data_IF_617857166954
#
_entry.id   IF_617857166954
#
_cell.length_a   1.000
_cell.length_b   1.000
_cell.length_c   1.000
_cell.angle_alpha   90.00
_cell.angle_beta   90.00
_cell.angle_gamma   90.00
#
_symmetry.space_group_name_H-M   'P 1'
#
loop_
_entity.id
_entity.type
_entity.pdbx_description
1 polymer ?
#
# COMPACT_ATOMS: atom_id res chain seq x y z
N UNK A 1 -24.82 11.72 1.37
CA UNK A 1 -24.08 10.54 1.24
C UNK A 1 -24.01 9.87 2.59
N UNK A 2 -23.55 7.88 2.09
CA UNK A 2 -23.55 7.57 3.22
C UNK A 2 -22.36 6.67 3.58
N UNK A 3 -21.91 5.94 4.64
CA UNK A 3 -20.31 5.17 4.34
C UNK A 3 -21.17 4.00 5.05
N UNK A 4 -21.06 2.74 4.69
CA UNK A 4 -21.44 1.53 5.30
C UNK A 4 -19.76 1.10 6.78
N UNK A 5 -20.31 1.05 8.04
CA UNK A 5 -19.40 0.45 8.60
C UNK A 5 -19.13 -1.21 8.53
N UNK A 6 -18.68 -1.23 9.13
CA UNK A 6 -18.34 -2.99 9.68
C UNK A 6 -19.62 -3.98 10.31
N UNK A 7 -20.15 -3.70 10.76
CA UNK A 7 -21.81 -3.95 10.97
C UNK A 7 -22.69 -4.15 9.40
N UNK A 8 -22.48 -3.21 8.07
CA UNK A 8 -23.39 -3.16 7.19
C UNK A 8 -24.40 -1.80 7.38
N UNK A 9 -24.40 -0.98 8.30
CA UNK A 9 -25.34 -0.02 8.53
C UNK A 9 -24.93 0.88 8.06
N UNK A 10 -25.80 1.90 6.90
CA UNK A 10 -25.38 3.32 6.27
C UNK A 10 -25.37 4.14 7.20
N UNK A 11 -24.06 4.91 7.62
CA UNK A 11 -23.67 6.42 8.56
C UNK A 11 -23.83 7.35 7.10
N UNK A 12 -25.16 8.43 7.51
CA UNK A 12 -25.00 9.49 6.63
C UNK A 12 -24.04 10.34 6.84
N UNK A 13 -23.28 10.47 5.97
CA UNK A 13 -22.10 11.32 5.82
C UNK A 13 -22.57 12.99 5.88
N UNK A 14 -23.55 13.46 5.02
CA UNK A 14 -23.79 15.03 4.87
C UNK A 14 -25.26 14.79 3.62
N UNK A 15 -25.56 15.95 3.48
CA UNK A 15 -26.84 16.47 2.28
C UNK A 15 -25.92 17.64 1.81
N UNK A 16 -26.22 17.75 0.09
CA UNK A 16 -26.41 18.62 -0.71
C UNK A 16 -26.89 18.50 -1.45
N UNK A 17 -27.24 19.48 -2.10
CA UNK A 17 -27.94 20.13 -3.41
C UNK A 17 -26.99 20.41 -4.84
N UNK A 18 -25.89 20.19 -4.39
CA UNK A 18 -24.60 20.28 -5.53
C UNK A 18 -24.82 18.93 -5.88
N UNK A 19 -24.35 18.75 -7.51
CA UNK A 19 -23.87 16.70 -8.13
C UNK A 19 -22.41 16.70 -7.44
N UNK A 20 -22.01 17.74 -6.05
CA UNK A 20 -20.79 16.84 -5.32
C UNK A 20 -20.73 17.39 -4.14
N UNK A 21 -20.36 16.20 -3.26
CA UNK A 21 -19.95 16.18 -1.86
C UNK A 21 -18.58 15.76 -1.73
N UNK A 22 -17.97 16.36 -1.24
CA UNK A 22 -16.49 16.32 -0.31
C UNK A 22 -16.55 15.93 0.74
N UNK A 23 -16.09 15.09 1.12
CA UNK A 23 -15.76 14.15 2.43
C UNK A 23 -14.93 14.65 3.01
N UNK A 24 -14.80 15.56 4.08
CA UNK A 24 -13.71 15.75 4.65
C UNK A 24 -12.54 14.66 5.33
N UNK A 25 -12.72 13.90 5.94
CA UNK A 25 -12.28 12.74 6.84
C UNK A 25 -12.57 11.59 5.98
N UNK A 26 -12.25 11.17 5.37
CA UNK A 26 -12.12 9.97 4.15
C UNK A 26 -12.31 8.55 4.92
N UNK A 27 -12.36 7.56 5.06
CA UNK A 27 -11.89 6.54 5.26
C UNK A 27 -12.24 5.28 4.21
N UNK A 28 -11.42 4.30 4.38
CA UNK A 28 -11.57 3.35 3.39
C UNK A 28 -12.95 2.59 4.02
N UNK A 29 -13.99 2.41 2.46
CA UNK A 29 -15.25 1.91 3.26
C UNK A 29 -16.07 1.51 1.57
N UNK A 30 -17.17 1.63 2.25
CA UNK A 30 -18.55 1.71 0.86
C UNK A 30 -19.26 3.02 0.74
N UNK A 31 -18.98 4.14 -0.15
CA UNK A 31 -19.85 5.45 -0.02
C UNK A 31 -21.17 4.87 -1.10
N UNK A 32 -22.34 5.76 -0.77
CA UNK A 32 -23.69 5.40 -1.28
C UNK A 32 -24.23 6.94 -1.54
N UNK A 33 -25.26 7.18 -2.25
CA UNK A 33 -25.44 7.95 -2.80
C UNK A 33 -27.36 8.34 -3.01
N UNK A 34 -27.84 8.83 -2.12
CA UNK A 34 -29.46 8.53 -2.14
C UNK A 34 -30.14 10.12 -3.17
N UNK A 35 -30.97 9.75 -3.45
CA UNK A 35 -31.81 10.96 -4.43
C UNK A 35 -32.75 11.25 -3.03
N UNK A 36 -32.90 12.65 -2.46
CA UNK A 36 -33.60 13.42 -1.95
C UNK A 36 -34.61 14.50 -2.35
N UNK A 37 -36.26 14.45 -2.48
CA UNK A 37 -37.10 15.34 -3.13
C UNK A 37 -38.27 15.45 -1.93
N UNK A 38 -38.47 16.70 -1.83
CA UNK A 38 -39.63 16.73 -0.57
C UNK A 38 -39.81 16.19 0.32
N UNK A 39 -38.83 15.48 0.74
CA UNK A 39 -38.92 14.92 2.36
C UNK A 39 -38.68 13.23 1.49
N UNK A 40 -38.94 12.88 0.78
CA UNK A 40 -39.16 11.22 0.58
C UNK A 40 -37.40 11.08 -0.35
N UNK A 41 -36.92 9.79 0.62
CA UNK A 41 -36.16 9.33 -0.69
C UNK A 41 -36.02 8.50 -1.74
N UNK A 42 -34.90 8.31 -2.26
CA UNK A 42 -34.85 7.20 -3.69
C UNK A 42 -35.31 5.89 -2.85
N UNK A 43 -35.60 4.63 -3.68
CA UNK A 43 -36.00 3.70 -2.77
C UNK A 43 -34.29 2.20 -2.79
N UNK A 44 -33.51 3.10 -3.26
CA UNK A 44 -32.15 2.62 -2.99
C UNK A 44 -31.09 3.61 -3.84
N UNK A 45 -29.67 2.92 -3.33
CA UNK A 45 -28.69 4.27 -3.84
C UNK A 45 -28.72 4.14 -5.85
N UNK A 46 -28.56 5.63 -5.55
CA UNK A 46 -28.00 6.02 -7.15
C UNK A 46 -26.78 5.51 -7.58
N UNK A 47 -26.18 5.30 -6.71
CA UNK A 47 -24.58 4.94 -6.81
C UNK A 47 -23.91 4.57 -5.52
N UNK A 48 -23.31 3.59 -5.51
CA UNK A 48 -22.41 3.23 -4.39
C UNK A 48 -20.86 2.85 -5.36
N UNK A 49 -20.05 3.24 -4.49
CA UNK A 49 -18.92 3.01 -4.38
C UNK A 49 -17.85 2.73 -3.51
N UNK A 50 -17.17 1.56 -3.34
CA UNK A 50 -16.15 0.96 -2.77
C UNK A 50 -15.07 1.27 -2.99
N UNK A 51 -14.46 1.72 -1.53
CA UNK A 51 -12.47 2.24 -1.96
C UNK A 51 -12.36 1.90 -1.10
N UNK A 52 -12.03 0.52 -0.64
CA UNK A 52 -12.07 -0.49 -0.10
C UNK A 52 -10.61 -1.41 -0.69
N UNK A 53 -8.95 -1.45 0.08
CA UNK A 53 -8.01 -2.01 -0.94
C UNK A 53 -8.27 -3.21 -0.40
N UNK A 54 -7.54 -4.13 -1.60
CA UNK A 54 -7.16 -5.48 -1.63
C UNK A 54 -6.11 -5.56 -0.25
N UNK A 55 -6.50 -6.53 0.68
CA UNK A 55 -5.90 -6.91 1.78
C UNK A 55 -5.21 -8.18 1.88
N UNK A 56 -4.18 -8.17 1.64
CA UNK A 56 -3.59 -9.82 1.67
C UNK A 56 -3.05 -9.91 2.94
N UNK A 57 -2.98 -10.67 3.84
CA UNK A 57 -2.52 -10.84 5.20
C UNK A 57 -1.87 -11.77 5.16
N UNK A 58 -1.45 -12.47 3.66
CA UNK A 58 -0.08 -13.50 3.87
C UNK A 58 1.46 -12.54 4.34
N UNK A 59 2.23 -13.18 4.82
CA UNK A 59 3.65 -12.82 5.28
C UNK A 59 4.26 -12.98 3.77
N UNK A 60 4.63 -11.88 3.39
CA UNK A 60 5.83 -12.18 2.53
C UNK A 60 7.53 -11.67 2.80
N UNK A 61 8.30 -12.05 2.17
CA UNK A 61 9.91 -11.88 2.62
C UNK A 61 10.69 -11.60 1.61
N UNK A 62 11.47 -10.64 1.51
CA UNK A 62 11.83 -10.14 0.49
C UNK A 62 13.34 -9.95 0.77
N UNK A 63 14.78 -10.51 0.73
CA UNK A 63 15.71 -10.60 1.25
C UNK A 63 17.12 -9.77 0.62
N UNK A 64 18.23 -9.49 1.20
CA UNK A 64 19.11 -7.97 0.32
C UNK A 64 19.95 -9.15 -1.13
N UNK A 65 20.89 -8.16 -1.19
CA UNK A 65 21.38 -9.05 -2.26
C UNK A 65 22.56 -9.88 -2.43
N UNK A 66 22.72 -9.97 -0.70
CA UNK A 66 23.38 -11.56 -0.55
C UNK A 66 22.51 -12.64 -0.15
N UNK A 67 21.36 -12.51 -0.69
CA UNK A 67 20.69 -13.69 -0.97
C UNK A 67 21.29 -14.66 -2.04
N UNK A 68 21.17 -15.81 -1.53
CA UNK A 68 21.24 -16.97 -2.05
C UNK A 68 20.41 -17.46 -3.98
N UNK A 69 21.05 -17.68 -4.97
CA UNK A 69 20.33 -17.86 -6.02
C UNK A 69 19.06 -18.64 -5.46
N UNK A 70 17.64 -18.15 -5.64
CA UNK A 70 16.50 -18.84 -5.82
C UNK A 70 15.59 -18.04 -4.40
N UNK A 71 16.19 -17.54 -3.48
CA UNK A 71 15.88 -16.39 -2.82
C UNK A 71 15.03 -15.26 -3.21
N UNK A 72 13.65 -14.90 -2.82
CA UNK A 72 13.12 -13.55 -3.59
C UNK A 72 14.07 -12.55 -3.02
N UNK A 73 14.29 -11.44 -3.49
CA UNK A 73 14.91 -9.92 -3.17
C UNK A 73 14.04 -8.91 -3.45
N UNK A 74 12.55 -9.43 -4.37
CA UNK A 74 12.06 -8.12 -5.13
C UNK A 74 10.35 -8.44 -4.72
N UNK A 75 9.98 -7.49 -4.98
CA UNK A 75 8.68 -7.49 -4.92
C UNK A 75 7.73 -6.82 -6.35
N UNK A 76 6.59 -7.57 -6.48
CA UNK A 76 5.30 -6.85 -7.51
C UNK A 76 4.32 -6.52 -6.93
N UNK A 77 3.37 -5.49 -6.76
CA UNK A 77 2.13 -5.89 -6.04
C UNK A 77 1.11 -5.67 -7.14
N UNK A 78 -0.11 -6.20 -6.65
CA UNK A 78 -1.14 -6.17 -7.47
C UNK A 78 -2.44 -6.69 -6.51
N UNK A 79 -3.71 -6.25 -7.07
CA UNK A 79 -4.55 -6.42 -6.52
C UNK A 79 -5.47 -8.17 -6.23
N UNK A 80 -4.21 -8.75 -7.10
CA UNK A 80 -5.09 -10.38 -6.81
C UNK A 80 -3.79 -11.23 -6.17
N UNK A 81 -2.91 -10.68 -5.42
CA UNK A 81 -1.19 -11.28 -4.69
C UNK A 81 0.00 -10.78 -4.81
N UNK A 82 0.96 -10.55 -4.02
CA UNK A 82 2.14 -10.01 -4.68
C UNK A 82 3.03 -11.07 -5.65
N UNK A 83 3.80 -10.69 -6.22
CA UNK A 83 4.78 -12.00 -6.81
C UNK A 83 6.20 -11.40 -6.74
N UNK A 84 7.07 -12.44 -5.72
CA UNK A 84 8.27 -12.17 -5.37
C UNK A 84 9.23 -12.88 -6.34
N UNK A 85 10.40 -12.39 -6.84
CA UNK A 85 11.21 -12.82 -8.16
C UNK A 85 12.38 -12.08 -7.30
N UNK A 86 13.72 -12.63 -8.08
CA UNK A 86 14.88 -11.93 -8.21
C UNK A 86 14.90 -10.53 -8.75
N UNK A 87 16.23 -9.54 -8.37
CA UNK A 87 16.49 -8.59 -9.12
C UNK A 87 16.65 -8.74 -10.46
N UNK A 88 16.60 -9.39 -11.05
CA UNK A 88 17.33 -9.92 -12.24
C UNK A 88 16.16 -9.91 -13.24
N UNK A 89 14.43 -9.81 -12.78
CA UNK A 89 13.89 -9.47 -13.28
C UNK A 89 13.48 -7.88 -13.51
N UNK A 90 13.08 -7.85 -14.59
CA UNK A 90 12.53 -6.00 -15.08
C UNK A 90 11.75 -5.83 -14.41
N UNK A 91 10.71 -6.70 -13.71
CA UNK A 91 9.04 -6.51 -13.68
C UNK A 91 9.13 -6.67 -12.23
N UNK A 92 9.44 -5.37 -11.20
CA UNK A 92 8.89 -5.44 -9.98
C UNK A 92 8.89 -3.80 -9.40
N UNK A 93 8.18 -3.93 -8.37
CA UNK A 93 8.04 -2.42 -7.97
C UNK A 93 8.61 -2.16 -6.48
N UNK A 94 9.13 -2.96 -5.72
CA UNK A 94 9.80 -2.63 -4.79
C UNK A 94 11.08 -3.72 -4.47
N UNK A 95 12.63 -3.46 -4.03
CA UNK A 95 13.59 -4.16 -3.97
C UNK A 95 14.47 -4.15 -2.35
N UNK A 96 14.83 -5.33 -2.16
CA UNK A 96 15.49 -4.66 -0.66
C UNK A 96 17.28 -5.08 -1.24
N UNK A 97 17.75 -4.25 -0.32
CA UNK A 97 19.21 -4.04 -0.62
C UNK A 97 20.01 -3.80 0.38
N UNK A 98 21.42 -4.20 0.74
CA UNK A 98 22.12 -3.91 2.29
C UNK A 98 22.63 -2.51 1.70
N UNK A 99 22.56 -1.62 2.51
CA UNK A 99 23.13 0.11 2.87
C UNK A 99 24.50 -0.46 3.26
N UNK A 100 25.69 0.18 2.56
CA UNK A 100 27.16 -0.01 2.91
C UNK A 100 27.65 -0.92 3.76
N UNK A 101 28.40 -0.27 4.41
CA UNK A 101 28.80 -1.05 5.28
C UNK A 101 28.00 -1.53 6.58
N UNK A 102 26.96 -0.72 6.55
CA UNK A 102 26.28 -0.77 8.11
C UNK A 102 25.31 -2.17 8.39
N UNK A 103 25.87 -2.67 7.31
CA UNK A 103 24.81 -4.08 7.29
C UNK A 103 23.09 -4.19 7.38
N UNK A 104 23.00 -2.75 7.21
CA UNK A 104 21.18 -2.48 7.28
C UNK A 104 20.78 -2.52 5.81
N UNK A 105 19.28 -3.08 6.12
CA UNK A 105 18.54 -3.12 5.09
C UNK A 105 17.90 -1.78 4.57
N UNK A 106 17.95 -1.77 3.35
CA UNK A 106 16.58 -0.57 3.00
C UNK A 106 15.81 -1.59 1.79
N UNK A 107 14.74 -0.65 1.80
CA UNK A 107 13.56 -1.22 0.80
C UNK A 107 13.39 -0.25 -0.41
N UNK A 108 14.14 -0.13 -1.24
CA UNK A 108 13.91 0.80 -2.63
C UNK A 108 12.92 0.51 -3.67
N UNK A 109 12.92 1.78 -4.24
CA UNK A 109 12.34 1.62 -5.52
C UNK A 109 12.39 0.76 -6.82
N UNK A 110 11.89 0.26 -7.76
CA UNK A 110 12.19 -1.12 -8.54
C UNK A 110 13.18 -0.08 -9.48
N UNK A 111 13.02 1.23 -9.56
CA UNK A 111 14.13 1.54 -11.14
C UNK A 111 15.12 2.62 -9.76
N UNK A 112 15.28 2.45 -8.52
CA UNK A 112 16.75 2.60 -7.72
C UNK A 112 18.03 2.52 -8.12
N UNK A 113 19.12 3.05 -8.07
CA UNK A 113 20.69 3.09 -8.93
C UNK A 113 20.66 1.85 -7.27
N UNK A 114 21.72 0.92 -8.39
CA UNK A 114 22.69 0.30 -9.20
C UNK A 114 21.53 -0.49 -10.40
N UNK A 115 20.25 -0.72 -9.87
CA UNK A 115 19.53 -1.78 -10.56
C UNK A 115 18.89 -0.96 -11.32
N UNK A 116 17.89 -0.31 -11.67
CA UNK A 116 17.21 0.49 -12.08
C UNK A 116 16.34 0.39 -13.28
N UNK A 117 15.78 -1.26 -12.89
CA UNK A 117 15.34 -2.04 -14.00
C UNK A 117 13.89 -2.39 -13.84
N UNK A 118 13.23 -2.28 -12.51
CA UNK A 118 12.14 -2.09 -12.23
C UNK A 118 11.48 -0.90 -12.48
N UNK A 119 9.81 -1.26 -11.85
CA UNK A 119 8.96 0.21 -12.07
C UNK A 119 9.08 0.67 -10.85
N UNK A 120 9.14 2.49 -11.36
CA UNK A 120 9.28 3.67 -10.51
C UNK A 120 7.89 3.65 -9.34
N UNK A 121 8.40 3.17 -7.83
CA UNK A 121 7.52 3.19 -7.04
C UNK A 121 8.45 4.06 -5.72
N UNK A 122 7.88 5.02 -5.60
CA UNK A 122 8.40 6.02 -4.47
C UNK A 122 8.05 5.73 -2.87
N UNK A 123 8.70 6.12 -1.85
CA UNK A 123 8.10 5.42 -0.66
C UNK A 123 8.23 5.90 0.69
N UNK A 124 7.39 6.14 1.46
CA UNK A 124 7.55 6.75 2.50
C UNK A 124 6.89 5.73 3.88
N UNK A 125 7.68 6.62 4.59
CA UNK A 125 7.12 6.20 5.96
C UNK A 125 5.70 6.58 6.62
N UNK A 126 5.32 6.29 6.91
CA UNK A 126 3.64 6.97 8.10
C UNK A 126 4.08 8.04 9.01
N UNK A 127 3.70 8.72 8.80
CA UNK A 127 3.97 10.02 9.93
C UNK A 127 2.70 10.20 10.51
N UNK A 128 2.03 9.90 10.29
CA UNK A 128 0.54 9.97 11.04
C UNK A 128 -0.43 8.72 11.33
N UNK A 129 -1.98 9.18 10.24
CA UNK A 129 -2.60 7.43 10.11
C UNK A 129 -1.87 7.09 9.78
N UNK A 130 -2.26 5.08 9.53
CA UNK A 130 -1.44 4.49 8.96
C UNK A 130 -2.93 3.95 7.66
N UNK A 131 -4.05 4.37 7.80
CA UNK A 131 -4.86 4.50 7.36
C UNK A 131 -4.94 5.60 5.67
N UNK A 132 -4.01 6.28 5.65
CA UNK A 132 -4.04 7.27 4.90
C UNK A 132 -2.10 7.51 4.36
N UNK A 133 -2.47 7.14 3.18
CA UNK A 133 -0.90 7.26 2.25
C UNK A 133 -0.18 8.67 2.47
N UNK A 134 0.69 8.68 2.76
CA UNK A 134 1.46 10.65 2.62
C UNK A 134 0.74 11.15 1.19
N UNK A 135 0.81 12.49 1.46
CA UNK A 135 0.69 13.56 0.13
C UNK A 135 2.03 13.60 -0.56
N UNK A 136 2.90 13.88 0.54
CA UNK A 136 4.71 13.96 -0.02
C UNK A 136 5.22 13.19 0.71
N UNK A 137 6.74 13.69 0.42
CA UNK A 137 7.73 12.90 1.85
C UNK A 137 8.34 11.42 0.87
N UNK A 138 7.75 10.85 0.02
CA UNK A 138 8.08 9.93 -0.95
C UNK A 138 10.34 9.73 -1.08
N UNK A 139 10.47 9.13 -1.17
CA UNK A 139 12.17 8.76 -1.61
C UNK A 139 12.08 7.40 -2.36
N UNK A 140 13.42 7.53 -2.91
CA UNK A 140 13.64 6.25 -3.85
C UNK A 140 14.59 4.98 -2.57
N UNK A 141 14.34 5.11 -1.68
CA UNK A 141 15.48 4.47 -0.75
C UNK A 141 14.37 4.83 0.45
N UNK A 142 14.56 3.92 1.66
CA UNK A 142 14.21 3.89 3.03
C UNK A 142 14.48 2.84 3.78
N UNK A 143 14.90 3.15 5.13
CA UNK A 143 15.47 1.79 6.34
C UNK A 143 13.92 1.45 6.57
N UNK A 144 13.66 0.19 6.52
CA UNK A 144 12.81 -0.58 6.98
C UNK A 144 12.72 -0.57 8.96
N UNK A 145 11.74 -1.02 9.46
CA UNK A 145 11.56 -1.23 11.04
C UNK A 145 10.53 -1.86 11.04
N UNK A 146 10.65 -3.08 11.90
CA UNK A 146 9.83 -3.90 12.74
C UNK A 146 8.33 -2.70 13.33
N UNK A 147 7.45 -3.20 13.04
CA UNK A 147 6.04 -2.54 12.96
C UNK A 147 5.64 -1.08 12.69
N UNK A 148 6.70 -1.06 11.44
CA UNK A 148 6.58 0.06 10.53
C UNK A 148 5.59 0.14 9.64
N UNK A 149 4.55 0.96 9.18
CA UNK A 149 3.78 1.43 7.91
C UNK A 149 4.89 1.91 6.58
N UNK A 150 4.99 1.25 5.69
CA UNK A 150 5.60 2.08 4.42
C UNK A 150 4.75 2.04 3.24
N UNK A 151 4.40 3.49 3.05
CA UNK A 151 3.53 3.15 1.95
C UNK A 151 4.22 3.82 1.02
N UNK A 152 3.82 3.08 -0.56
CA UNK A 152 4.49 2.81 -2.10
C UNK A 152 3.82 4.18 -2.91
N UNK A 153 4.15 4.36 -3.54
CA UNK A 153 3.25 5.43 -4.41
C UNK A 153 4.26 4.72 -6.01
N UNK A 154 3.42 3.94 -6.89
CA UNK A 154 3.78 3.45 -7.82
C UNK A 154 3.30 4.88 -9.18
N UNK A 155 4.45 5.06 -9.37
CA UNK A 155 4.58 6.53 -9.99
C UNK A 155 3.66 6.65 -11.57
N UNK A 156 4.14 5.74 -12.52
CA UNK A 156 3.20 5.56 -13.64
C UNK A 156 1.75 4.59 -13.44
N UNK A 157 1.48 4.26 -12.86
CA UNK A 157 0.06 3.54 -12.76
C UNK A 157 -0.74 4.54 -11.94
N UNK A 158 -0.19 5.04 -10.56
CA UNK A 158 -0.68 5.89 -10.00
C UNK A 158 -1.61 5.41 -9.24
N UNK A 159 -1.31 3.97 -8.31
CA UNK A 159 -1.69 3.63 -7.38
C UNK A 159 -0.89 3.20 -6.49
N UNK A 160 -1.63 3.01 -5.42
CA UNK A 160 -0.71 3.26 -3.68
C UNK A 160 -1.09 1.82 -3.11
N UNK A 161 0.29 1.44 -2.07
CA UNK A 161 0.50 0.11 -1.63
C UNK A 161 0.62 0.66 -0.30
N UNK A 162 0.21 -0.17 0.53
CA UNK A 162 0.50 -0.16 2.24
C UNK A 162 1.25 -1.30 2.44
N UNK A 163 2.22 -1.49 3.40
CA UNK A 163 3.27 -2.58 3.22
C UNK A 163 3.39 -2.30 5.00
N UNK A 164 2.81 -3.34 5.83
CA UNK A 164 3.18 -3.54 7.41
C UNK A 164 4.21 -4.51 7.50
N UNK A 165 5.52 -3.37 7.88
CA UNK A 165 6.67 -4.20 8.66
C UNK A 165 6.68 -5.39 9.46
N UNK A 166 6.49 -6.89 9.24
CA UNK A 166 6.03 -7.76 10.30
C UNK A 166 7.95 -8.23 10.96
N UNK A 167 8.65 -7.72 10.29
CA UNK A 167 10.18 -8.53 10.45
C UNK A 167 11.14 -8.21 9.81
N UNK A 168 12.47 -8.80 10.94
CA UNK A 168 13.59 -8.02 9.62
C UNK A 168 14.58 -9.49 9.89
N UNK A 169 14.32 -10.58 8.97
CA UNK A 169 14.81 -11.57 9.97
C UNK A 169 16.27 -12.08 8.93
N UNK A 170 16.99 -12.58 10.04
CA UNK A 170 18.36 -13.27 9.03
C UNK A 170 18.19 -14.31 8.46
N UNK A 171 18.58 -14.24 7.29
CA UNK A 171 18.96 -15.31 6.37
C UNK A 171 19.41 -16.82 6.91
N UNK A 172 18.46 -17.99 6.69
CA UNK A 172 18.59 -19.24 7.90
C UNK A 172 20.17 -19.75 7.52
N UNK A 173 20.55 -19.82 6.13
CA UNK A 173 21.83 -20.20 6.10
C UNK A 173 22.98 -19.68 4.95
N UNK A 174 22.58 -18.01 5.18
CA UNK A 174 24.12 -16.85 4.50
C UNK A 174 24.10 -16.02 5.41
N UNK A 175 25.27 -15.78 6.60
CA UNK A 175 25.16 -15.22 7.20
C UNK A 175 25.56 -13.94 7.16
N UNK A 176 24.57 -12.66 7.86
CA UNK A 176 24.85 -11.53 7.47
C UNK A 176 23.81 -11.27 6.45
N UNK A 177 23.15 -11.52 5.39
CA UNK A 177 22.27 -11.80 4.63
C UNK A 177 20.85 -11.76 5.42
N UNK A 178 20.27 -10.34 5.29
CA UNK A 178 18.80 -9.85 5.89
C UNK A 178 17.65 -9.87 5.06
N UNK A 179 16.23 -10.13 5.67
CA UNK A 179 15.62 -10.17 4.62
C UNK A 179 14.42 -8.62 5.44
N UNK A 180 13.41 -8.61 4.86
CA UNK A 180 12.33 -7.40 5.54
C UNK A 180 10.82 -8.31 4.90
N UNK A 181 10.06 -8.68 6.01
CA UNK A 181 9.01 -9.55 6.26
C UNK A 181 7.82 -8.12 6.24
N UNK A 182 6.88 -8.73 5.42
CA UNK A 182 5.71 -7.72 5.54
C UNK A 182 4.12 -8.12 5.11
N UNK A 183 3.31 -7.95 5.57
CA UNK A 183 2.01 -7.81 5.06
C UNK A 183 1.44 -6.63 4.16
N UNK A 184 0.92 -6.64 3.00
CA UNK A 184 0.17 -5.38 2.24
C UNK A 184 -1.30 -4.88 1.96
N UNK A 185 -1.50 -3.90 1.84
CA UNK A 185 -2.66 -3.51 0.77
C UNK A 185 -2.74 -2.58 0.16
N UNK A 186 -3.57 -3.25 -1.42
CA UNK A 186 -2.97 -2.72 -2.51
C UNK A 186 -4.31 -1.91 -2.75
N UNK A 187 -4.63 -0.63 -2.93
CA UNK A 187 -5.54 0.49 -3.19
C UNK A 187 -5.58 0.43 -4.73
N UNK A 188 -7.14 0.01 -5.24
CA UNK A 188 -7.42 -0.71 -6.41
C UNK A 188 -7.67 0.85 -7.04
N UNK A 189 -8.16 2.11 -6.44
CA UNK A 189 -8.47 3.08 -7.32
C UNK A 189 -7.49 3.73 -7.68
N UNK A 190 -6.66 4.26 -8.78
CA UNK A 190 -5.77 5.27 -9.31
C UNK A 190 -6.29 6.69 -8.25
N UNK A 191 -5.22 7.03 -7.63
CA UNK A 191 -4.89 8.43 -7.25
C UNK A 191 -5.59 8.36 -5.97
N UNK A 192 -6.22 7.37 -5.00
CA UNK A 192 -6.89 6.98 -4.09
C UNK A 192 -5.72 6.99 -2.88
N UNK A 193 -5.55 7.29 -1.92
CA UNK A 193 -4.53 7.17 -0.70
C UNK A 193 -5.24 6.58 0.63
N UNK A 194 -5.98 5.72 0.57
CA UNK A 194 -6.93 5.52 1.63
C UNK A 194 -6.88 3.91 1.96
N UNK A 195 -6.21 3.47 3.27
CA UNK A 195 -6.46 2.14 3.28
C UNK A 195 -7.38 1.63 4.53
N UNK A 196 -6.78 0.42 5.36
CA UNK A 196 -7.44 -0.03 6.38
C UNK A 196 -6.95 0.53 7.63
N UNK A 197 -7.61 1.20 8.50
CA UNK A 197 -7.29 1.46 10.19
C UNK A 197 -6.48 0.16 10.86
N UNK A 198 -7.28 -0.77 10.28
CA UNK A 198 -6.49 -2.13 10.89
C UNK A 198 -4.89 -2.48 10.89
N UNK A 199 -4.42 -2.56 12.09
CA UNK A 199 -3.00 -2.91 12.10
C UNK A 199 -2.54 -4.45 11.95
#
# INVERSE_FOLDING_TARGET
FFDADSTGDWLLLGETESARYVHKAPGAGVYGVLGVRGGATSPGFASVAGTMPFVDDSVYTIWDDLAPAGFPTAVRFSPCGATLSGYEVDDYDVHCRRAGVSGLVHLLSGDAPPLGCGRPTALALSTGSPSMAPASGYADSLPPAEGVVVFGRMELAGFFVKMVVTGLPLHPTEPGCRGVSFRYEFQKIQGLRLFTSGS
#
